data_IF_035128385873
#
_entry.id   IF_035128385873
#
_cell.length_a   1.000
_cell.length_b   1.000
_cell.length_c   1.000
_cell.angle_alpha   90.00
_cell.angle_beta   90.00
_cell.angle_gamma   90.00
#
_symmetry.space_group_name_H-M   'P 1'
#
loop_
_entity.id
_entity.type
_entity.pdbx_description
1 polymer ?
#
# COMPACT_ATOMS: atom_id res chain seq x y z
N UNK A 1 12.50 11.60 13.07
CA UNK A 1 11.19 11.96 12.58
C UNK A 1 10.43 11.16 12.70
N UNK A 2 9.31 10.83 13.87
CA UNK A 2 8.48 9.71 13.84
C UNK A 2 7.51 10.35 13.25
N UNK A 3 6.58 9.35 12.30
CA UNK A 3 5.28 10.37 11.67
C UNK A 3 4.31 10.06 12.83
N UNK A 4 3.44 10.83 12.72
CA UNK A 4 2.72 10.54 13.63
C UNK A 4 1.74 9.43 13.45
N UNK A 5 1.01 9.07 14.41
CA UNK A 5 0.04 7.66 14.60
C UNK A 5 -1.27 8.15 13.67
N UNK A 6 -1.24 8.00 12.96
CA UNK A 6 -3.21 7.77 11.95
C UNK A 6 -4.00 7.62 13.14
N UNK A 7 -4.45 8.86 13.13
CA UNK A 7 -5.60 9.15 13.85
C UNK A 7 -6.48 8.91 13.04
N UNK A 8 -7.21 7.43 13.38
CA UNK A 8 -8.63 6.89 12.62
C UNK A 8 -9.73 7.37 13.23
N UNK A 9 -9.86 7.93 12.37
CA UNK A 9 -11.59 9.07 12.61
C UNK A 9 -11.81 10.81 12.64
N UNK A 10 -10.51 11.50 12.24
CA UNK A 10 -10.73 13.01 11.86
C UNK A 10 -11.46 13.17 10.79
N UNK A 11 -12.46 13.18 10.38
CA UNK A 11 -13.24 14.15 8.76
C UNK A 11 -12.30 15.33 8.85
N UNK A 12 -10.97 15.66 8.75
CA UNK A 12 -10.82 16.56 8.10
C UNK A 12 -11.38 17.20 7.27
N UNK A 13 -12.54 17.86 7.47
CA UNK A 13 -13.21 18.58 6.90
C UNK A 13 -12.07 19.45 5.31
N UNK A 14 -11.97 18.82 4.03
CA UNK A 14 -11.24 19.41 3.17
C UNK A 14 -11.62 20.41 3.10
N UNK A 15 -10.88 22.16 2.73
CA UNK A 15 -11.38 23.12 2.33
C UNK A 15 -12.41 22.78 1.03
N UNK A 16 -13.37 24.04 0.62
CA UNK A 16 -14.54 23.60 -0.02
C UNK A 16 -13.47 23.91 -1.66
N UNK A 17 -12.91 23.23 -2.59
CA UNK A 17 -12.36 23.73 -3.29
C UNK A 17 -13.06 23.30 -4.80
N UNK A 18 -12.76 24.77 -5.47
CA UNK A 18 -13.58 25.00 -7.14
C UNK A 18 -12.75 24.30 -8.00
N UNK A 19 -13.00 23.27 -8.45
CA UNK A 19 -12.98 22.74 -9.51
C UNK A 19 -12.96 23.15 -11.30
N UNK A 20 -12.36 23.15 -12.07
CA UNK A 20 -12.78 23.40 -13.36
C UNK A 20 -12.13 22.31 -14.58
N UNK A 21 -12.33 21.01 -14.14
CA UNK A 21 -12.40 20.12 -14.93
C UNK A 21 -13.24 20.50 -15.79
N UNK A 22 -13.24 20.04 -17.06
CA UNK A 22 -14.02 19.93 -18.31
C UNK A 22 -14.58 18.46 -18.46
N UNK A 23 -13.54 17.69 -18.26
CA UNK A 23 -13.46 16.15 -18.41
C UNK A 23 -13.73 15.17 -17.21
N UNK A 24 -15.00 14.49 -17.28
CA UNK A 24 -15.66 13.58 -16.43
C UNK A 24 -14.50 12.49 -15.54
N UNK A 25 -13.83 12.10 -14.53
CA UNK A 25 -13.35 11.76 -14.03
C UNK A 25 -14.03 10.35 -14.26
N UNK A 26 -13.91 9.44 -14.85
CA UNK A 26 -14.37 8.06 -15.71
C UNK A 26 -13.41 6.54 -14.35
N UNK A 27 -12.82 6.90 -13.34
CA UNK A 27 -12.14 6.24 -12.62
C UNK A 27 -11.67 7.01 -11.29
N UNK A 28 -12.18 6.61 -10.09
CA UNK A 28 -10.98 6.81 -8.70
C UNK A 28 -9.80 6.74 -8.46
N UNK A 29 -9.30 7.79 -7.62
CA UNK A 29 -7.72 7.46 -7.68
C UNK A 29 -7.28 6.27 -6.37
N UNK A 30 -6.59 5.60 -6.93
CA UNK A 30 -6.71 3.53 -6.06
C UNK A 30 -5.72 4.28 -4.93
N UNK A 31 -5.45 3.24 -3.81
CA UNK A 31 -4.79 3.22 -3.06
C UNK A 31 -3.50 3.42 -3.33
N UNK A 32 -2.92 4.76 -2.94
CA UNK A 32 -1.28 4.94 -3.45
C UNK A 32 -0.62 3.75 -3.03
N UNK A 33 -0.44 3.06 -1.89
CA UNK A 33 0.40 2.16 -1.39
C UNK A 33 -0.26 1.04 -1.51
N UNK A 34 -0.89 1.04 -2.26
CA UNK A 34 -1.36 -0.54 -2.37
C UNK A 34 -0.21 -1.31 -3.37
N UNK A 35 0.92 -1.41 -3.99
CA UNK A 35 1.58 -1.78 -4.31
C UNK A 35 2.76 -2.43 -2.76
N UNK A 36 2.98 -1.51 -1.73
CA UNK A 36 3.82 -2.02 -0.88
C UNK A 36 2.81 -2.67 -0.21
N UNK A 37 1.67 -2.87 -0.10
CA UNK A 37 0.32 -3.69 0.43
C UNK A 37 0.76 -4.78 0.28
N UNK A 38 0.79 -5.54 -1.26
CA UNK A 38 0.22 -6.28 -1.93
C UNK A 38 1.99 -7.17 -1.62
N UNK A 39 3.21 -6.37 -1.88
CA UNK A 39 4.33 -6.93 -2.00
C UNK A 39 4.71 -7.44 -0.66
N UNK A 40 4.26 -6.66 0.92
CA UNK A 40 4.62 -7.43 1.88
C UNK A 40 3.52 -8.35 2.09
N UNK A 41 2.45 -8.60 1.76
CA UNK A 41 0.99 -9.56 1.98
C UNK A 41 2.10 -10.68 1.50
N UNK A 42 2.13 -10.56 -0.31
CA UNK A 42 3.27 -11.78 -0.79
C UNK A 42 4.52 -11.98 -0.08
N UNK A 43 5.22 -11.47 0.58
CA UNK A 43 6.65 -11.98 1.03
C UNK A 43 6.03 -12.91 2.48
N UNK A 44 5.06 -12.14 3.03
CA UNK A 44 4.80 -12.91 4.30
C UNK A 44 3.93 -14.36 3.80
N UNK A 45 3.30 -14.70 2.40
CA UNK A 45 2.51 -15.59 1.99
C UNK A 45 3.45 -17.04 1.60
N UNK A 46 3.93 -16.14 0.97
CA UNK A 46 4.84 -17.36 -0.02
C UNK A 46 6.27 -16.74 0.13
N UNK A 47 6.67 -15.58 -0.43
CA UNK A 47 8.08 -15.17 -0.79
C UNK A 47 9.33 -15.80 -0.09
N UNK A 48 9.17 -15.62 1.62
CA UNK A 48 10.22 -16.20 2.37
C UNK A 48 9.89 -17.93 2.29
N UNK A 49 9.07 -18.31 2.27
CA UNK A 49 9.17 -19.82 1.80
C UNK A 49 10.23 -20.36 0.79
N UNK A 50 9.58 -19.90 -0.41
CA UNK A 50 10.66 -19.89 -1.60
C UNK A 50 11.83 -20.21 -1.41
N UNK A 51 12.43 -19.38 -0.88
CA UNK A 51 13.66 -18.52 -0.28
C UNK A 51 14.26 -19.72 0.22
N UNK A 52 13.70 -20.25 1.52
CA UNK A 52 13.93 -21.34 2.07
C UNK A 52 14.09 -22.64 1.17
N UNK A 53 13.10 -22.91 0.42
CA UNK A 53 13.01 -24.07 -0.29
C UNK A 53 14.16 -24.35 -1.28
N UNK A 54 14.56 -22.62 -2.27
CA UNK A 54 15.82 -22.70 -2.59
C UNK A 54 17.13 -23.22 -1.91
N UNK A 55 17.09 -22.60 -0.62
CA UNK A 55 18.56 -22.76 0.12
C UNK A 55 18.53 -24.17 0.68
N UNK A 56 18.00 -25.17 0.62
CA UNK A 56 17.84 -26.11 0.98
C UNK A 56 17.78 -27.44 0.34
N UNK A 57 18.39 -28.57 0.96
CA UNK A 57 19.21 -28.41 2.28
C UNK A 57 20.62 -28.10 2.20
N UNK A 58 20.99 -27.41 3.56
CA UNK A 58 22.67 -27.24 3.07
C UNK A 58 23.23 -28.38 3.72
N UNK A 59 24.60 -28.79 2.98
CA UNK A 59 24.78 -29.70 3.63
C UNK A 59 26.29 -29.35 3.98
N UNK A 60 27.09 -30.32 4.98
CA UNK A 60 28.62 -30.03 5.55
C UNK A 60 29.73 -29.95 4.05
#
# INVERSE_FOLDING_TARGET
>A
MALPPVLKGQSVQLPDVKTYAQIPQIIDVPNLIQSQIQSWDWIKAEGLTEVYQEISPIAD
#
